data_IF_050567211995
#
_entry.id   IF_050567211995
#
_cell.length_a   1.000
_cell.length_b   1.000
_cell.length_c   1.000
_cell.angle_alpha   90.00
_cell.angle_beta   90.00
_cell.angle_gamma   90.00
#
_symmetry.space_group_name_H-M   'P 1'
#
loop_
_entity.id
_entity.type
_entity.pdbx_description
1 polymer ?
#
# COMPACT_ATOMS: atom_id res chain seq x y z
N UNK A 1 -33.94 54.46 14.32
CA UNK A 1 -32.66 53.89 14.35
C UNK A 1 -32.61 52.42 14.02
N UNK A 2 -33.37 51.85 14.36
CA UNK A 2 -32.79 50.63 15.14
C UNK A 2 -33.03 49.62 13.48
N UNK A 3 -33.68 50.01 12.94
CA UNK A 3 -34.48 49.16 11.74
C UNK A 3 -33.12 49.22 10.67
N UNK A 4 -32.65 50.34 10.61
CA UNK A 4 -30.96 50.28 9.72
C UNK A 4 -29.90 49.71 10.39
N UNK A 5 -29.96 49.79 11.35
CA UNK A 5 -29.12 49.13 11.93
C UNK A 5 -29.43 46.85 11.85
N UNK A 6 -30.27 46.89 12.27
CA UNK A 6 -31.03 45.43 11.95
C UNK A 6 -30.56 44.79 10.28
N UNK A 7 -30.80 45.81 9.48
CA UNK A 7 -30.61 45.46 7.97
C UNK A 7 -28.89 45.59 7.82
N UNK A 8 -27.99 46.56 8.27
CA UNK A 8 -27.00 46.53 8.21
C UNK A 8 -25.81 45.00 9.04
N UNK A 9 -27.04 44.49 10.10
CA UNK A 9 -26.44 42.90 10.60
C UNK A 9 -26.43 42.09 9.90
N UNK A 10 -27.65 41.92 9.37
CA UNK A 10 -28.49 41.07 7.86
C UNK A 10 -27.17 40.90 6.93
N UNK A 11 -27.42 41.90 6.40
CA UNK A 11 -26.06 42.04 5.41
C UNK A 11 -24.48 41.77 5.52
N UNK A 12 -24.48 42.01 7.04
CA UNK A 12 -23.09 41.68 6.83
C UNK A 12 -22.85 40.14 7.55
N UNK A 13 -24.15 39.44 8.08
CA UNK A 13 -24.29 37.95 8.08
C UNK A 13 -24.23 36.94 6.98
N UNK A 14 -25.15 37.77 5.78
CA UNK A 14 -25.27 37.13 4.72
C UNK A 14 -24.47 36.76 4.02
N UNK A 15 -22.76 38.60 3.94
CA UNK A 15 -21.94 38.15 3.42
C UNK A 15 -20.75 37.23 4.05
N UNK A 16 -20.45 37.63 5.27
CA UNK A 16 -19.61 36.51 6.43
C UNK A 16 -20.58 35.29 5.49
N UNK A 17 -21.51 34.71 5.38
CA UNK A 17 -21.79 33.36 4.76
C UNK A 17 -21.71 33.00 3.48
N UNK A 18 -21.68 34.26 2.73
CA UNK A 18 -21.03 33.32 0.94
C UNK A 18 -19.89 33.41 1.16
N UNK A 19 -18.99 34.42 2.07
CA UNK A 19 -17.37 33.86 1.99
C UNK A 19 -16.97 32.80 2.49
N UNK A 20 -17.90 32.50 3.81
CA UNK A 20 -17.68 30.88 3.83
C UNK A 20 -17.89 30.08 3.26
N UNK A 21 -19.05 29.93 2.33
CA UNK A 21 -18.77 28.88 1.64
C UNK A 21 -18.25 28.81 0.70
N UNK A 22 -18.05 30.27 -0.03
CA UNK A 22 -16.91 30.28 -1.02
C UNK A 22 -15.65 29.85 -0.52
N UNK A 23 -14.88 30.24 0.47
CA UNK A 23 -13.23 29.55 1.36
C UNK A 23 -13.98 28.21 1.38
N UNK A 24 -14.67 27.53 1.62
CA UNK A 24 -15.08 25.65 1.99
C UNK A 24 -15.08 25.27 0.44
N UNK A 25 -15.74 25.85 -0.28
CA UNK A 25 -15.65 25.34 -1.68
C UNK A 25 -14.58 25.37 -2.26
N UNK A 26 -13.60 26.23 -2.00
CA UNK A 26 -11.79 26.71 -2.27
C UNK A 26 -11.40 25.24 -2.35
N UNK A 27 -10.81 25.15 -0.67
CA UNK A 27 -10.67 24.24 0.26
C UNK A 27 -11.26 22.69 -0.12
N UNK A 28 -12.49 22.57 -0.58
CA UNK A 28 -12.62 21.13 -0.97
C UNK A 28 -12.57 20.93 -2.38
N UNK A 29 -11.87 21.62 -3.26
CA UNK A 29 -11.51 21.98 -4.93
C UNK A 29 -9.84 20.94 -4.08
N UNK A 30 -9.36 22.13 -3.75
CA UNK A 30 -7.59 21.74 -3.07
C UNK A 30 -7.52 20.78 -2.87
N UNK A 31 -8.11 19.86 -1.89
CA UNK A 31 -8.15 18.89 -1.28
C UNK A 31 -8.56 17.51 -2.26
N UNK A 32 -9.73 17.72 -3.17
CA UNK A 32 -9.64 17.05 -4.40
C UNK A 32 -8.85 16.83 -5.20
N UNK A 33 -8.48 17.96 -5.53
CA UNK A 33 -7.14 17.29 -6.58
C UNK A 33 -5.57 17.56 -6.30
N UNK A 34 -5.43 17.67 -4.45
CA UNK A 34 -4.32 17.55 -3.89
C UNK A 34 -4.31 15.70 -3.44
N UNK A 35 -5.83 15.30 -3.26
CA UNK A 35 -6.19 13.89 -3.16
C UNK A 35 -5.95 13.16 -4.24
N UNK A 36 -5.83 13.31 -5.74
CA UNK A 36 -5.52 12.43 -6.93
C UNK A 36 -4.11 12.53 -7.46
N UNK A 37 -3.31 13.61 -7.05
CA UNK A 37 -1.84 13.74 -7.24
C UNK A 37 -1.09 13.11 -5.95
N UNK A 38 -1.92 12.79 -4.71
CA UNK A 38 -1.50 11.87 -4.05
C UNK A 38 -1.62 10.31 -3.54
N UNK A 39 -2.31 10.53 -4.78
CA UNK A 39 -2.75 8.60 -4.95
C UNK A 39 -1.40 8.28 -5.23
N UNK A 40 -0.51 7.54 -4.51
CA UNK A 40 0.62 6.89 -4.03
C UNK A 40 0.05 5.37 -4.49
N UNK A 41 0.45 4.84 -5.76
CA UNK A 41 -0.12 3.54 -6.08
C UNK A 41 -0.16 2.50 -4.28
N UNK A 42 -1.42 1.33 -5.03
CA UNK A 42 -1.13 0.17 -4.15
C UNK A 42 -0.45 -1.24 -4.62
N UNK A 43 -0.54 -2.23 -3.93
CA UNK A 43 0.50 -3.32 -3.95
C UNK A 43 -0.68 -3.77 -5.13
N UNK A 44 -2.28 -3.49 -5.06
CA UNK A 44 -3.07 -4.26 -5.88
C UNK A 44 -3.04 -3.38 -7.56
N UNK A 45 -2.93 -2.15 -7.58
CA UNK A 45 -2.52 -1.43 -8.76
C UNK A 45 -1.08 -1.19 -9.30
N UNK A 46 -0.38 -1.66 -8.88
CA UNK A 46 0.84 -0.78 -9.11
C UNK A 46 1.38 0.16 -7.95
N UNK A 47 2.25 1.16 -8.08
CA UNK A 47 3.17 2.15 -7.72
C UNK A 47 3.55 2.82 -8.98
N UNK A 48 4.20 4.70 -8.98
CA UNK A 48 4.34 5.31 -9.49
C UNK A 48 5.22 4.82 -10.84
N UNK A 49 6.26 4.03 -9.21
CA UNK A 49 7.66 3.52 -9.81
C UNK A 49 7.51 2.61 -10.33
N UNK A 50 6.54 1.57 -10.44
CA UNK A 50 6.50 0.37 -11.55
C UNK A 50 6.67 0.61 -13.19
N UNK A 51 7.32 -0.38 -13.82
CA UNK A 51 7.23 -0.23 -15.28
C UNK A 51 5.79 -0.20 -15.74
N UNK A 52 5.24 0.73 -16.57
CA UNK A 52 3.93 0.84 -16.78
C UNK A 52 3.50 -0.77 -18.00
N UNK A 53 4.19 -1.54 -18.34
CA UNK A 53 3.94 -2.93 -18.95
C UNK A 53 3.99 -3.38 -17.99
N UNK A 54 4.51 -3.30 -16.87
CA UNK A 54 3.96 -4.39 -15.78
C UNK A 54 3.17 -4.24 -14.84
N UNK A 55 2.36 -3.21 -14.79
CA UNK A 55 0.70 -2.71 -14.05
C UNK A 55 -0.30 -3.91 -14.82
N UNK A 56 -0.71 -4.18 -15.42
CA UNK A 56 -1.49 -5.21 -16.04
C UNK A 56 -1.28 -6.38 -15.78
N UNK A 57 -0.55 -6.90 -15.11
CA UNK A 57 0.02 -8.36 -14.73
C UNK A 57 0.47 -8.10 -12.70
N UNK A 58 0.05 -7.17 -12.40
CA UNK A 58 0.02 -7.00 -10.94
C UNK A 58 -1.67 -7.75 -10.67
N UNK A 59 -1.39 -8.57 -9.40
CA UNK A 59 -1.82 -8.97 -8.89
C UNK A 59 -1.61 -9.42 -7.87
N UNK A 60 -2.84 -9.42 -6.50
CA UNK A 60 -2.18 -9.48 -4.96
C UNK A 60 -2.78 -11.10 -4.78
N UNK A 61 -1.69 -11.94 -4.06
CA UNK A 61 -2.04 -13.13 -3.40
C UNK A 61 -1.80 -12.87 -2.13
N UNK A 62 -2.77 -13.84 -1.50
CA UNK A 62 -3.03 -13.73 0.07
C UNK A 62 -1.67 -15.42 0.19
N UNK A 63 -0.45 -14.51 1.14
CA UNK A 63 0.02 -15.75 1.70
C UNK A 63 0.75 -16.25 3.16
N UNK A 64 0.50 -17.24 3.49
CA UNK A 64 1.13 -17.18 5.63
C UNK A 64 2.84 -17.20 5.09
N UNK A 65 3.45 -16.31 6.03
CA UNK A 65 5.18 -16.40 6.08
C UNK A 65 4.77 -17.32 7.45
N UNK A 66 5.94 -18.33 6.79
CA UNK A 66 5.95 -19.50 8.09
C UNK A 66 7.70 -19.08 8.23
N UNK A 67 8.21 -17.97 8.54
CA UNK A 67 9.59 -17.55 8.50
C UNK A 67 10.50 -17.66 9.99
N UNK A 68 9.09 -17.81 10.70
CA UNK A 68 9.46 -17.48 12.98
C UNK A 68 10.22 -18.84 13.25
N UNK A 69 11.54 -18.61 14.11
CA UNK A 69 11.77 -19.45 14.90
C UNK A 69 11.06 -19.75 15.85
N UNK A 70 10.57 -20.88 16.71
CA UNK A 70 9.42 -21.17 17.84
C UNK A 70 10.76 -22.42 18.99
N UNK A 71 10.58 -21.51 19.72
CA UNK A 71 11.23 -22.75 20.86
C UNK A 71 10.84 -24.42 21.28
N UNK A 72 11.72 -25.31 21.59
CA UNK A 72 11.07 -26.55 21.76
C UNK A 72 10.83 -26.38 22.98
N UNK A 73 10.22 -27.41 23.83
CA UNK A 73 10.44 -27.87 25.44
C UNK A 73 12.00 -27.21 25.83
N UNK A 74 12.83 -28.09 25.14
CA UNK A 74 14.37 -28.49 25.75
C UNK A 74 14.65 -26.58 25.82
N UNK A 75 13.74 -25.14 25.05
CA UNK A 75 14.29 -24.33 24.65
C UNK A 75 15.32 -24.00 23.61
N UNK A 76 15.48 -24.89 22.55
CA UNK A 76 16.08 -24.68 21.16
C UNK A 76 15.19 -24.13 20.24
N UNK A 77 15.79 -23.32 19.37
CA UNK A 77 15.23 -22.83 18.47
C UNK A 77 15.22 -23.78 17.26
N UNK A 78 13.82 -23.51 16.74
CA UNK A 78 13.28 -24.77 15.28
C UNK A 78 12.53 -24.08 14.63
N UNK A 79 12.71 -23.99 13.12
CA UNK A 79 11.61 -23.87 12.09
C UNK A 79 10.42 -24.65 11.78
N UNK A 80 9.22 -23.93 12.15
CA UNK A 80 8.12 -24.84 11.28
C UNK A 80 8.16 -25.46 10.16
N UNK A 81 7.99 -26.49 9.98
CA UNK A 81 8.47 -26.97 8.28
C UNK A 81 6.78 -26.99 7.95
N UNK A 82 6.36 -26.64 6.90
CA UNK A 82 4.78 -27.19 6.62
C UNK A 82 5.17 -28.07 5.30
N UNK A 83 5.05 -29.32 5.65
CA UNK A 83 5.62 -30.52 4.87
C UNK A 83 4.56 -30.61 3.47
N UNK A 84 3.84 -29.39 3.69
CA UNK A 84 2.96 -29.13 2.12
C UNK A 84 3.60 -28.32 1.38
N UNK A 85 4.90 -27.37 1.77
CA UNK A 85 5.11 -26.26 0.93
C UNK A 85 6.61 -26.33 0.66
N UNK A 86 6.97 -25.71 -0.32
CA UNK A 86 8.69 -26.28 -0.60
C UNK A 86 9.88 -25.24 0.34
N UNK A 87 10.76 -25.84 0.65
CA UNK A 87 11.26 -25.55 1.88
C UNK A 87 12.88 -24.88 1.34
N UNK A 88 12.88 -23.69 1.94
CA UNK A 88 14.12 -23.08 0.55
C UNK A 88 15.46 -23.10 1.70
N UNK A 89 15.57 -23.24 2.90
CA UNK A 89 16.67 -23.17 4.04
C UNK A 89 16.71 -24.42 4.81
N UNK A 90 17.63 -24.73 5.28
CA UNK A 90 17.92 -25.87 5.71
C UNK A 90 19.43 -26.77 5.46
N UNK A 91 19.31 -28.05 5.76
CA UNK A 91 20.19 -29.27 5.61
C UNK A 91 20.45 -28.65 3.92
N UNK A 92 21.58 -28.61 3.42
CA UNK A 92 21.69 -29.25 2.52
C UNK A 92 21.09 -30.62 1.41
N UNK A 93 20.27 -30.52 0.19
CA UNK A 93 19.49 -31.57 -0.06
C UNK A 93 19.03 -31.33 -1.23
N UNK A 94 18.87 -32.40 -2.08
CA UNK A 94 18.25 -32.33 -3.69
C UNK A 94 16.96 -31.80 -3.82
N UNK A 95 16.04 -31.51 -2.41
CA UNK A 95 14.53 -31.18 -2.16
C UNK A 95 14.75 -29.50 -2.33
N UNK A 96 16.01 -28.86 -1.73
CA UNK A 96 16.26 -27.16 -1.33
C UNK A 96 15.80 -26.74 -2.71
N UNK A 97 17.27 -27.56 -3.67
CA UNK A 97 17.71 -27.13 -5.05
C UNK A 97 16.74 -27.28 -5.84
N UNK A 98 15.73 -28.04 -5.89
CA UNK A 98 14.37 -28.35 -6.31
C UNK A 98 13.63 -26.74 -6.47
N UNK A 99 13.74 -26.85 -5.13
CA UNK A 99 12.45 -25.54 -4.48
C UNK A 99 13.03 -24.21 -5.05
N UNK A 100 14.64 -23.76 -5.03
CA UNK A 100 15.14 -22.72 -5.86
C UNK A 100 15.23 -23.03 -6.64
N UNK A 101 15.32 -23.48 -7.91
CA UNK A 101 15.46 -23.71 -9.24
C UNK A 101 13.92 -23.32 -9.80
N UNK A 102 12.63 -24.48 -9.07
CA UNK A 102 11.11 -23.89 -9.56
C UNK A 102 10.86 -22.59 -9.06
N UNK A 103 11.03 -21.91 -8.03
CA UNK A 103 10.58 -20.65 -7.86
C UNK A 103 11.58 -19.81 -8.72
N UNK A 104 12.93 -20.22 -9.04
CA UNK A 104 13.59 -19.18 -10.15
C UNK A 104 13.39 -19.53 -11.66
N UNK A 105 12.59 -20.74 -12.01
CA UNK A 105 12.34 -20.57 -13.47
C UNK A 105 10.86 -20.24 -13.43
N UNK A 106 9.90 -19.47 -12.80
CA UNK A 106 8.82 -19.02 -12.85
C UNK A 106 9.10 -17.47 -13.14
N UNK A 107 10.28 -16.43 -12.87
CA UNK A 107 10.46 -15.27 -13.60
C UNK A 107 12.16 -15.08 -13.37
N UNK A 108 12.89 -14.65 -14.35
CA UNK A 108 14.77 -14.82 -14.91
C UNK A 108 14.22 -13.28 -14.03
N UNK A 109 14.72 -12.83 -13.34
CA UNK A 109 15.72 -11.90 -12.75
C UNK A 109 16.82 -12.19 -13.57
N UNK A 110 17.36 -11.36 -14.01
CA UNK A 110 18.98 -11.74 -15.19
C UNK A 110 19.86 -11.55 -13.83
N UNK A 111 20.05 -12.31 -13.97
CA UNK A 111 21.55 -12.01 -12.66
C UNK A 111 22.79 -11.13 -13.04
N UNK A 112 22.23 -9.51 -12.45
CA UNK A 112 23.28 -8.44 -12.82
C UNK A 112 24.60 -9.06 -12.25
N UNK A 113 24.94 -9.66 -12.34
CA UNK A 113 26.70 -9.78 -11.67
C UNK A 113 27.72 -10.38 -12.97
N UNK A 114 27.92 -9.70 -14.25
CA UNK A 114 29.05 -10.37 -14.38
C UNK A 114 30.21 -8.93 -13.78
#
# INVERSE_FOLDING_TARGET
MDNVLILVKCCYSCILGALALLLLLIIAIQNGQLSEFRKKGSYQFGFRTDFVPVKTTIALEEASFTGGLLYDENGTLYQEVDSGQPQYVGLPGPHIDKAWKDLMNGNLVPAIFT
#
